data_IF_541189391219
#
_entry.id   IF_541189391219
#
_cell.length_a   1.000
_cell.length_b   1.000
_cell.length_c   1.000
_cell.angle_alpha   90.00
_cell.angle_beta   90.00
_cell.angle_gamma   90.00
#
_symmetry.space_group_name_H-M   'P 1'
#
loop_
_entity.id
_entity.type
_entity.pdbx_description
1 polymer ?
#
# COMPACT_ATOMS: atom_id res chain seq x y z
N UNK A 1 -27.93 -57.85 5.27
CA UNK A 1 -28.45 -58.04 6.69
C UNK A 1 -28.15 -56.27 7.15
N UNK A 2 -29.38 -55.64 7.05
CA UNK A 2 -30.36 -55.72 7.84
C UNK A 2 -30.03 -55.07 9.30
N UNK A 3 -30.70 -53.62 9.80
CA UNK A 3 -31.88 -53.08 9.81
C UNK A 3 -31.75 -52.38 10.86
N UNK A 4 -31.95 -50.56 10.41
CA UNK A 4 -33.11 -49.82 10.95
C UNK A 4 -33.05 -49.02 12.15
N UNK A 5 -32.98 -47.87 11.82
CA UNK A 5 -34.04 -46.86 12.49
C UNK A 5 -34.34 -46.11 13.27
N UNK A 6 -35.02 -45.12 13.71
CA UNK A 6 -35.99 -44.28 14.09
C UNK A 6 -35.46 -42.85 15.11
N UNK A 7 -35.42 -41.95 14.69
CA UNK A 7 -37.03 -40.95 15.02
C UNK A 7 -37.23 -40.80 16.03
N UNK A 8 -37.76 -39.43 16.65
CA UNK A 8 -39.04 -38.89 17.40
C UNK A 8 -38.73 -38.00 18.09
N UNK A 9 -38.79 -36.78 17.76
CA UNK A 9 -40.04 -35.86 17.83
C UNK A 9 -40.44 -35.04 19.24
N UNK A 10 -41.11 -33.92 19.09
CA UNK A 10 -41.82 -33.41 19.52
C UNK A 10 -41.89 -32.61 21.29
N UNK A 11 -41.69 -31.53 21.73
CA UNK A 11 -42.99 -30.92 21.14
C UNK A 11 -42.94 -28.91 22.31
N UNK A 12 -43.08 -28.26 21.65
CA UNK A 12 -44.14 -27.27 22.05
C UNK A 12 -44.56 -27.03 23.31
N UNK A 13 -44.53 -25.47 23.95
CA UNK A 13 -45.45 -24.99 24.25
C UNK A 13 -45.09 -23.42 25.03
N UNK A 14 -45.57 -22.31 24.00
CA UNK A 14 -46.94 -21.78 24.33
C UNK A 14 -47.17 -21.05 25.53
N UNK A 15 -46.72 -19.67 25.77
CA UNK A 15 -48.05 -18.85 26.18
C UNK A 15 -47.09 -17.85 26.47
N UNK A 16 -48.25 -16.73 26.14
CA UNK A 16 -48.89 -15.23 26.36
C UNK A 16 -48.81 -14.47 27.53
N UNK A 17 -48.63 -13.35 27.59
CA UNK A 17 -49.63 -12.53 27.18
C UNK A 17 -49.72 -10.87 28.35
N UNK A 18 -50.01 -9.84 27.21
CA UNK A 18 -50.19 -8.31 27.81
C UNK A 18 -49.05 -7.56 28.48
N UNK A 19 -49.50 -6.19 27.64
CA UNK A 19 -50.06 -5.25 27.85
C UNK A 19 -49.40 -4.14 27.73
N UNK A 20 -50.02 -2.94 26.29
CA UNK A 20 -49.29 -1.68 26.33
C UNK A 20 -49.99 -1.22 27.44
N UNK A 21 -50.40 0.33 27.54
CA UNK A 21 -49.40 1.37 26.81
C UNK A 21 -48.89 2.35 27.61
N UNK A 22 -48.10 3.26 27.24
CA UNK A 22 -47.74 4.46 28.05
C UNK A 22 -47.25 5.18 26.68
N UNK A 23 -47.71 6.33 26.60
CA UNK A 23 -47.33 7.50 25.60
C UNK A 23 -45.78 8.47 26.06
N UNK A 24 -45.54 9.06 25.34
CA UNK A 24 -43.99 9.97 25.68
C UNK A 24 -43.62 10.24 24.62
N UNK A 25 -43.63 11.82 24.08
CA UNK A 25 -43.36 12.14 22.88
C UNK A 25 -42.20 12.96 23.46
N UNK A 26 -41.06 12.43 23.16
CA UNK A 26 -39.78 13.72 22.85
C UNK A 26 -39.17 13.59 21.60
N UNK A 27 -39.02 14.89 21.08
CA UNK A 27 -38.64 15.00 19.97
C UNK A 27 -36.94 14.76 20.04
N UNK A 28 -36.47 13.89 20.19
CA UNK A 28 -35.25 14.03 19.86
C UNK A 28 -34.53 13.67 18.09
N UNK A 29 -34.39 14.69 17.70
CA UNK A 29 -33.35 14.54 16.05
C UNK A 29 -32.61 13.95 16.43
N UNK A 30 -32.76 12.58 15.78
CA UNK A 30 -31.32 11.70 16.09
C UNK A 30 -30.91 12.38 14.33
N UNK A 31 -29.73 13.38 14.47
CA UNK A 31 -28.78 13.26 13.88
C UNK A 31 -27.68 12.13 13.58
N UNK A 32 -28.11 11.39 12.30
CA UNK A 32 -27.37 10.51 11.46
C UNK A 32 -26.03 11.30 11.39
N UNK A 33 -25.08 10.28 12.18
CA UNK A 33 -23.74 10.53 12.27
C UNK A 33 -23.11 9.71 10.73
N UNK A 34 -23.26 9.73 9.90
CA UNK A 34 -22.86 9.48 8.52
C UNK A 34 -21.21 9.05 9.00
N UNK A 35 -20.42 7.95 9.17
CA UNK A 35 -19.50 7.77 9.42
C UNK A 35 -18.69 7.61 8.47
N UNK A 36 -18.72 8.76 7.26
CA UNK A 36 -17.56 9.57 6.10
C UNK A 36 -15.99 9.22 7.26
N UNK A 37 -15.69 8.18 7.61
CA UNK A 37 -14.42 8.51 7.75
C UNK A 37 -13.41 7.96 6.90
N UNK A 38 -13.17 7.81 5.49
CA UNK A 38 -12.25 7.68 4.50
C UNK A 38 -11.27 8.98 4.59
N UNK A 39 -9.63 8.51 5.10
CA UNK A 39 -8.94 9.05 4.92
C UNK A 39 -8.55 10.08 3.84
N UNK A 40 -9.16 9.54 2.40
CA UNK A 40 -8.84 9.89 1.32
C UNK A 40 -10.02 10.69 1.07
N UNK A 41 -11.29 11.23 1.30
CA UNK A 41 -12.38 11.75 0.87
C UNK A 41 -11.88 13.24 0.48
N UNK A 42 -12.18 13.21 -0.85
CA UNK A 42 -12.21 14.56 -1.57
C UNK A 42 -12.62 15.44 -1.60
N UNK A 43 -13.93 15.89 -0.45
CA UNK A 43 -14.91 16.75 -0.69
C UNK A 43 -14.53 18.12 -0.26
N UNK A 44 -15.43 18.54 -0.94
CA UNK A 44 -15.32 20.19 -0.90
C UNK A 44 -14.71 21.15 -0.03
N UNK A 45 -14.35 20.83 1.52
CA UNK A 45 -14.14 21.15 2.45
C UNK A 45 -12.49 20.78 2.93
N UNK A 46 -11.77 20.98 2.11
CA UNK A 46 -10.17 20.49 1.78
C UNK A 46 -9.05 22.07 2.28
N UNK A 47 -9.71 23.16 1.82
CA UNK A 47 -9.23 24.17 1.63
C UNK A 47 -8.08 24.49 2.38
N UNK A 48 -8.62 24.67 3.89
CA UNK A 48 -8.11 25.04 4.96
C UNK A 48 -6.79 23.97 5.60
N UNK A 49 -7.09 22.95 5.36
CA UNK A 49 -6.78 22.00 6.24
C UNK A 49 -4.86 21.72 5.44
N UNK A 50 -5.26 21.56 4.21
CA UNK A 50 -3.89 21.35 3.54
C UNK A 50 -3.08 22.51 3.39
N UNK A 51 -3.34 23.61 3.41
CA UNK A 51 -2.08 25.04 3.79
C UNK A 51 -1.43 24.46 5.36
N UNK A 52 -2.44 23.94 6.19
CA UNK A 52 -1.76 23.82 7.34
C UNK A 52 -0.59 22.70 7.32
N UNK A 53 -0.96 21.09 6.50
CA UNK A 53 -0.12 20.13 6.58
C UNK A 53 1.02 20.68 5.38
N UNK A 54 0.78 21.24 4.28
CA UNK A 54 1.85 21.56 3.25
C UNK A 54 2.64 22.61 3.97
N UNK A 55 2.45 23.33 5.00
CA UNK A 55 2.96 24.15 5.59
C UNK A 55 4.28 23.32 6.98
N UNK A 56 3.58 22.18 7.83
CA UNK A 56 4.20 20.99 8.57
C UNK A 56 5.04 20.44 7.54
N UNK A 57 4.91 19.98 6.66
CA UNK A 57 6.07 18.92 5.75
C UNK A 57 6.64 19.48 5.45
N UNK A 58 6.75 20.96 4.67
CA UNK A 58 7.51 21.37 3.78
C UNK A 58 8.95 22.17 5.51
N UNK A 59 8.66 22.56 6.40
CA UNK A 59 9.46 22.73 7.69
C UNK A 59 9.86 21.30 8.01
N UNK A 60 9.39 20.60 8.68
CA UNK A 60 9.70 19.01 8.58
C UNK A 60 10.68 18.07 7.30
N UNK A 61 10.24 18.73 6.39
CA UNK A 61 10.99 17.79 5.05
C UNK A 61 12.42 18.97 5.11
N UNK A 62 12.30 19.91 4.77
CA UNK A 62 13.68 20.71 5.24
C UNK A 62 14.54 20.72 6.13
N UNK A 63 14.38 20.56 7.13
CA UNK A 63 15.26 20.03 8.64
C UNK A 63 15.74 18.74 8.29
N UNK A 64 14.80 17.66 8.60
CA UNK A 64 15.38 16.25 8.38
C UNK A 64 15.73 15.82 7.03
N UNK A 65 15.70 16.67 5.82
CA UNK A 65 16.36 16.56 4.37
C UNK A 65 17.58 16.87 4.34
N UNK A 66 17.92 17.79 4.78
CA UNK A 66 19.39 18.40 5.20
C UNK A 66 20.16 17.37 5.72
N UNK A 67 19.53 16.72 6.76
CA UNK A 67 21.04 15.51 7.46
C UNK A 67 20.93 14.33 6.67
N UNK A 68 19.32 13.71 5.84
CA UNK A 68 19.55 12.42 5.13
C UNK A 68 20.10 13.21 3.70
N UNK A 69 20.08 14.44 3.12
CA UNK A 69 20.68 14.45 1.75
C UNK A 69 22.31 14.35 2.23
N UNK A 70 22.98 14.47 3.24
CA UNK A 70 24.44 14.24 3.39
C UNK A 70 24.81 13.07 3.94
N UNK A 71 23.67 12.20 4.20
CA UNK A 71 23.68 10.53 4.90
C UNK A 71 23.85 9.69 3.68
N UNK A 72 23.19 9.86 2.30
CA UNK A 72 22.70 8.77 1.82
C UNK A 72 22.61 9.28 0.03
N UNK A 73 23.24 10.38 -0.36
CA UNK A 73 23.45 11.15 -1.60
C UNK A 73 22.57 11.00 -2.44
N UNK A 74 21.74 11.97 -2.83
CA UNK A 74 20.47 12.34 -3.79
C UNK A 74 19.59 11.41 -3.59
N UNK A 75 18.55 11.32 -2.88
CA UNK A 75 17.15 11.29 -3.18
C UNK A 75 16.17 12.40 -2.79
N UNK A 76 16.23 13.36 -3.12
CA UNK A 76 15.39 14.43 -3.31
C UNK A 76 14.29 13.99 -4.50
N UNK A 77 13.04 13.64 -4.62
CA UNK A 77 12.26 12.97 -6.15
C UNK A 77 11.76 14.87 -5.78
N UNK A 78 11.83 15.52 -6.49
CA UNK A 78 11.14 16.86 -6.94
C UNK A 78 10.08 16.69 -7.91
N UNK A 79 8.78 16.08 -7.97
CA UNK A 79 8.10 15.67 -8.85
C UNK A 79 6.80 15.08 -8.08
N UNK A 80 6.28 14.62 -8.62
CA UNK A 80 4.22 14.21 -8.36
C UNK A 80 4.66 13.07 -8.09
N UNK A 81 3.38 12.43 -7.29
CA UNK A 81 3.40 11.05 -6.48
C UNK A 81 3.40 10.00 -7.58
N UNK A 82 3.42 10.03 -9.04
CA UNK A 82 3.85 8.55 -9.82
C UNK A 82 5.43 9.01 -10.39
N UNK A 83 6.15 10.25 -10.29
CA UNK A 83 7.29 10.19 -10.51
C UNK A 83 8.26 9.65 -9.75
N UNK A 84 7.68 10.00 -8.30
CA UNK A 84 8.36 9.99 -7.37
C UNK A 84 8.49 8.03 -7.21
N UNK A 85 7.07 7.37 -7.49
CA UNK A 85 7.01 5.84 -7.63
C UNK A 85 7.76 5.09 -8.25
N UNK A 86 7.91 5.79 -9.88
CA UNK A 86 8.49 5.18 -10.52
C UNK A 86 10.48 5.37 -10.41
N UNK A 87 10.46 6.53 -10.31
CA UNK A 87 12.40 6.73 -9.42
C UNK A 87 12.67 5.32 -8.29
N UNK A 88 11.54 4.79 -7.80
CA UNK A 88 11.23 4.00 -6.69
C UNK A 88 11.57 2.63 -7.43
N UNK A 89 11.12 2.36 -8.44
CA UNK A 89 11.20 1.33 -9.21
C UNK A 89 12.79 0.99 -10.09
N UNK A 90 13.05 2.46 -10.58
CA UNK A 90 14.80 2.27 -11.35
C UNK A 90 15.43 1.58 -9.87
N UNK A 91 14.95 2.16 -9.24
CA UNK A 91 16.28 2.05 -7.97
C UNK A 91 16.13 0.81 -7.55
N UNK A 92 15.15 0.26 -7.60
CA UNK A 92 15.10 -1.67 -7.26
C UNK A 92 15.39 -1.76 -8.49
N UNK A 93 15.39 -1.99 -9.62
CA UNK A 93 15.70 -2.16 -10.62
C UNK A 93 17.21 -2.57 -10.60
N UNK A 94 17.72 -1.41 -11.10
CA UNK A 94 19.32 -0.88 -10.77
C UNK A 94 19.81 -1.93 -9.63
N UNK A 95 19.25 -1.96 -8.15
CA UNK A 95 19.69 -3.12 -7.21
C UNK A 95 20.08 -4.84 -7.92
N UNK A 96 18.64 -4.78 -8.58
CA UNK A 96 18.62 -6.32 -9.06
C UNK A 96 20.16 -6.49 -9.99
N UNK A 97 20.03 -5.35 -10.80
CA UNK A 97 21.30 -5.28 -11.51
C UNK A 97 22.71 -5.44 -10.91
N UNK A 98 22.75 -4.95 -9.86
CA UNK A 98 24.20 -5.23 -8.74
C UNK A 98 24.50 -6.25 -8.27
N UNK A 99 22.96 -7.12 -7.76
CA UNK A 99 22.85 -8.56 -7.58
C UNK A 99 23.43 -9.53 -8.49
N UNK A 100 22.72 -9.29 -9.58
CA UNK A 100 22.93 -10.28 -11.03
C UNK A 100 24.49 -9.87 -11.71
N UNK A 101 25.30 -8.79 -11.38
CA UNK A 101 27.07 -8.65 -11.67
C UNK A 101 28.18 -9.48 -10.82
N UNK A 102 27.26 -10.47 -9.46
CA UNK A 102 27.24 -11.10 -8.41
C UNK A 102 27.85 -12.86 -8.70
N UNK A 103 29.02 -12.92 -8.54
CA UNK A 103 29.49 -14.29 -8.36
C UNK A 103 29.27 -15.05 -6.79
N UNK A 104 29.48 -16.25 -6.78
CA UNK A 104 29.05 -16.76 -5.95
C UNK A 104 29.92 -17.32 -4.53
N UNK A 105 31.48 -16.29 -4.76
CA UNK A 105 31.98 -15.98 -3.78
C UNK A 105 31.81 -14.90 -2.87
N UNK A 106 30.76 -14.25 -3.53
CA UNK A 106 30.69 -12.68 -3.05
C UNK A 106 29.10 -12.30 -2.28
N UNK A 107 29.68 -13.65 -1.39
CA UNK A 107 28.00 -13.94 -0.66
C UNK A 107 27.39 -12.79 0.23
N UNK A 108 28.39 -12.26 1.44
CA UNK A 108 28.48 -10.66 2.00
C UNK A 108 28.16 -9.38 1.14
N UNK A 109 28.32 -9.01 -0.29
CA UNK A 109 27.42 -8.30 -1.11
C UNK A 109 26.26 -8.79 -1.75
N UNK A 110 26.20 -9.98 -1.67
CA UNK A 110 24.27 -10.44 -2.53
C UNK A 110 23.53 -10.19 -1.15
N UNK A 111 24.09 -10.52 0.01
CA UNK A 111 23.46 -10.53 1.56
C UNK A 111 22.84 -8.84 1.80
N UNK A 112 23.83 -8.08 1.67
CA UNK A 112 23.70 -6.47 1.69
C UNK A 112 23.14 -6.04 0.48
N UNK A 113 22.86 -6.19 -1.01
CA UNK A 113 22.44 -6.31 -2.01
C UNK A 113 20.79 -6.71 -1.59
N UNK A 114 20.81 -7.66 -1.24
CA UNK A 114 19.36 -8.09 -0.69
C UNK A 114 18.51 -7.27 0.45
N UNK A 115 19.27 -7.23 1.34
CA UNK A 115 18.60 -6.41 2.50
C UNK A 115 18.26 -4.71 1.71
N UNK A 116 19.08 -4.24 1.39
CA UNK A 116 18.62 -3.21 0.58
C UNK A 116 17.63 -3.14 -0.64
N UNK A 117 17.61 -4.16 -1.24
CA UNK A 117 16.71 -4.42 -1.99
C UNK A 117 14.93 -4.53 -1.21
N UNK A 118 15.50 -5.25 -0.15
CA UNK A 118 14.07 -5.68 0.47
C UNK A 118 13.64 -4.20 1.09
N UNK A 119 14.31 -3.25 1.79
CA UNK A 119 14.14 -1.93 1.92
C UNK A 119 13.63 -1.10 1.63
N UNK A 120 14.08 -1.18 0.22
CA UNK A 120 13.37 -0.23 -1.32
C UNK A 120 12.11 -0.88 -1.94
N UNK A 121 11.93 -1.76 -1.45
CA UNK A 121 10.62 -2.47 -2.24
C UNK A 121 9.88 -2.20 -0.66
N UNK A 122 9.97 -2.34 0.51
CA UNK A 122 8.95 -2.81 1.95
C UNK A 122 8.57 -1.04 1.96
N UNK A 123 9.37 0.21 1.71
CA UNK A 123 9.19 1.63 1.59
C UNK A 123 8.00 1.27 0.33
N UNK A 124 8.12 1.19 -0.90
CA UNK A 124 7.82 1.51 -1.81
C UNK A 124 6.08 1.01 -1.87
N UNK A 125 6.59 -0.33 -1.65
CA UNK A 125 4.42 -0.92 -1.14
C UNK A 125 4.06 -0.43 -0.13
N UNK A 126 4.95 0.06 1.07
CA UNK A 126 3.98 0.64 2.04
C UNK A 126 3.24 2.37 1.91
N UNK A 127 3.84 2.84 0.94
CA UNK A 127 3.65 4.02 0.18
C UNK A 127 2.40 4.35 -0.75
N UNK A 128 2.31 2.66 -1.54
CA UNK A 128 1.29 2.58 -2.66
C UNK A 128 0.27 1.58 -1.89
N UNK A 129 0.41 0.95 -0.72
CA UNK A 129 -0.98 0.60 -0.12
C UNK A 129 -1.39 1.26 1.10
N UNK A 130 -0.45 1.85 1.44
CA UNK A 130 -1.27 2.91 2.94
C UNK A 130 -1.92 4.38 2.16
N UNK A 131 -1.52 4.74 0.82
CA UNK A 131 -1.78 6.02 0.41
C UNK A 131 -2.03 6.28 -1.61
N UNK A 132 -1.87 5.29 -2.34
CA UNK A 132 -2.33 5.21 -3.68
C UNK A 132 -3.22 4.43 -3.76
N UNK A 133 -3.51 3.10 -3.73
CA UNK A 133 -4.32 2.09 -3.44
C UNK A 133 -5.62 2.43 -2.80
N UNK A 134 -5.50 2.71 -1.62
CA UNK A 134 -6.97 3.33 -1.15
C UNK A 134 -7.59 4.54 -2.09
N UNK A 135 -6.69 5.56 -2.83
CA UNK A 135 -7.31 6.70 -3.10
C UNK A 135 -7.32 5.98 -4.80
N UNK A 136 -6.50 4.98 -5.24
CA UNK A 136 -7.76 4.52 -6.73
C UNK A 136 -8.68 3.91 -6.64
N UNK A 137 -9.51 2.76 -5.24
CA UNK A 137 -10.32 2.71 -4.50
C UNK A 137 -11.39 3.78 -5.14
N UNK A 138 -11.36 4.65 -4.19
CA UNK A 138 -11.75 5.75 -4.12
C UNK A 138 -12.28 6.57 -5.44
N UNK A 139 -11.35 6.29 -6.81
CA UNK A 139 -11.63 7.10 -8.01
C UNK A 139 -11.99 6.32 -8.37
N UNK A 140 -12.92 4.74 -8.00
CA UNK A 140 -13.76 3.82 -8.49
C UNK A 140 -12.47 2.94 -9.72
N UNK A 141 -11.38 2.78 -8.95
CA UNK A 141 -10.62 1.50 -9.81
C UNK A 141 -9.74 1.14 -8.67
N UNK A 142 -10.88 0.28 -8.27
CA UNK A 142 -10.67 -0.90 -7.16
C UNK A 142 -10.17 -2.10 -7.67
N UNK A 143 -10.15 -2.31 -9.10
CA UNK A 143 -10.15 -3.62 -9.34
C UNK A 143 -8.25 -3.62 -10.09
N UNK A 144 -8.44 -2.91 -10.14
CA UNK A 144 -6.50 -2.23 -10.62
C UNK A 144 -5.73 -2.39 -9.36
N UNK A 145 -6.72 -1.63 -8.07
CA UNK A 145 -5.81 -1.68 -7.09
C UNK A 145 -5.54 -2.82 -6.10
N UNK A 146 -6.83 -4.18 -6.59
CA UNK A 146 -6.63 -5.12 -5.74
C UNK A 146 -5.66 -6.08 -6.64
N UNK A 147 -5.31 -6.28 -7.91
CA UNK A 147 -4.70 -6.49 -8.53
C UNK A 147 -3.30 -6.27 -8.71
N UNK A 148 -2.78 -4.84 -8.25
CA UNK A 148 -1.17 -4.78 -7.64
C UNK A 148 -0.84 -4.94 -5.99
N UNK A 149 -1.98 -4.58 -5.23
CA UNK A 149 -2.16 -5.46 -4.03
C UNK A 149 -1.84 -7.32 -3.84
N UNK A 150 -2.15 -7.51 -4.63
CA UNK A 150 -2.28 -8.88 -5.18
C UNK A 150 -0.65 -9.65 -5.33
N UNK A 151 -0.25 -8.73 -6.11
CA UNK A 151 1.23 -8.79 -6.99
C UNK A 151 2.30 -8.25 -6.21
N UNK A 152 1.99 -7.18 -4.97
CA UNK A 152 2.68 -7.34 -3.72
C UNK A 152 2.63 -8.50 -2.81
N UNK A 153 1.71 -8.90 -2.69
CA UNK A 153 2.18 -10.59 -1.73
C UNK A 153 3.29 -11.61 -2.70
N UNK A 154 3.14 -11.64 -3.80
CA UNK A 154 4.02 -12.58 -4.76
C UNK A 154 5.56 -11.32 -4.45
N UNK A 155 5.61 -10.30 -4.46
CA UNK A 155 6.94 -9.48 -4.16
C UNK A 155 7.27 -10.09 -3.08
N UNK A 156 6.75 -10.04 -1.77
CA UNK A 156 6.68 -10.43 -0.34
C UNK A 156 7.56 -12.13 -0.32
N UNK A 157 6.75 -12.52 -1.08
CA UNK A 157 6.73 -14.44 -1.27
C UNK A 157 8.36 -14.49 -1.61
N UNK A 158 8.81 -13.73 -2.92
CA UNK A 158 10.49 -13.87 -3.46
C UNK A 158 11.35 -13.15 -2.42
N UNK A 159 10.78 -12.25 -1.70
CA UNK A 159 12.01 -11.67 -0.24
C UNK A 159 12.28 -12.60 0.32
N UNK A 160 11.07 -13.24 1.09
CA UNK A 160 10.89 -14.46 1.77
C UNK A 160 11.91 -15.88 0.91
N UNK A 161 11.73 -15.91 -0.22
CA UNK A 161 12.13 -17.10 -0.49
C UNK A 161 13.98 -17.01 -0.86
N UNK A 162 14.16 -15.86 -0.77
CA UNK A 162 15.69 -15.73 -1.12
C UNK A 162 16.25 -15.59 0.39
N UNK A 163 15.89 -14.89 0.81
CA UNK A 163 15.97 -14.58 2.40
C UNK A 163 16.87 -16.39 2.61
N UNK A 164 15.43 -17.10 2.63
CA UNK A 164 15.42 -18.80 3.36
C UNK A 164 16.85 -19.77 2.57
N UNK A 165 16.71 -19.02 1.11
CA UNK A 165 17.69 -20.09 0.16
C UNK A 165 19.09 -19.49 0.45
N UNK A 166 19.72 -18.53 1.04
CA UNK A 166 20.82 -17.76 1.35
C UNK A 166 21.71 -17.60 0.37
N UNK A 167 22.25 -16.58 0.29
CA UNK A 167 23.32 -16.01 -0.91
C UNK A 167 24.28 -16.91 -1.71
N UNK A 168 24.65 -17.82 -0.66
CA UNK A 168 25.67 -18.80 -1.55
C UNK A 168 25.02 -20.16 -2.34
N UNK A 169 23.88 -20.10 -2.33
CA UNK A 169 22.86 -20.82 -2.92
C UNK A 169 23.44 -21.12 -4.59
N UNK A 170 23.35 -22.35 -5.34
CA UNK A 170 23.79 -22.24 -6.71
C UNK A 170 22.95 -21.71 -7.66
N UNK A 171 21.50 -21.49 -7.23
CA UNK A 171 20.45 -21.26 -7.78
C UNK A 171 20.01 -19.75 -7.24
N UNK A 172 20.85 -19.01 -6.80
CA UNK A 172 20.61 -18.02 -5.98
C UNK A 172 20.08 -16.62 -7.17
N UNK A 173 20.96 -16.53 -8.26
CA UNK A 173 21.16 -15.47 -9.24
C UNK A 173 19.88 -15.86 -9.89
N UNK A 174 19.44 -17.49 -10.41
CA UNK A 174 18.35 -17.69 -10.89
C UNK A 174 17.04 -17.37 -10.48
N UNK A 175 16.94 -17.12 -9.54
CA UNK A 175 15.56 -16.50 -8.55
C UNK A 175 15.65 -15.50 -8.74
N UNK A 176 16.68 -14.51 -8.25
CA UNK A 176 16.86 -13.06 -8.43
C UNK A 176 16.31 -12.92 -9.56
N UNK A 177 16.82 -13.38 -11.01
CA UNK A 177 16.27 -13.12 -12.25
C UNK A 177 15.00 -13.16 -12.17
N UNK A 178 14.24 -14.15 -11.77
CA UNK A 178 12.84 -14.45 -12.07
C UNK A 178 11.73 -13.12 -10.68
N UNK A 179 12.73 -12.94 -9.65
CA UNK A 179 12.38 -11.92 -9.12
C UNK A 179 12.48 -10.26 -9.78
N UNK A 180 13.63 -10.35 -10.46
CA UNK A 180 13.57 -8.95 -11.10
C UNK A 180 12.06 -8.80 -11.95
N UNK A 181 12.21 -9.43 -12.98
CA UNK A 181 10.97 -10.15 -14.28
C UNK A 181 9.82 -9.45 -13.59
N UNK A 182 9.56 -10.38 -12.39
CA UNK A 182 8.28 -9.83 -11.66
C UNK A 182 8.25 -8.00 -11.04
N UNK A 183 9.09 -8.16 -10.47
CA UNK A 183 8.71 -6.81 -10.41
C UNK A 183 8.72 -5.52 -11.64
N UNK A 184 9.79 -5.87 -12.88
CA UNK A 184 9.52 -5.17 -13.84
C UNK A 184 8.29 -4.77 -14.84
N UNK A 185 7.56 -6.26 -14.15
CA UNK A 185 6.50 -6.49 -15.30
C UNK A 185 5.34 -5.39 -14.16
N UNK A 186 5.66 -5.32 -12.95
CA UNK A 186 4.76 -4.74 -11.98
C UNK A 186 4.77 -3.37 -12.25
N UNK A 187 5.95 -2.49 -12.10
CA UNK A 187 6.44 -1.23 -12.47
C UNK A 187 6.24 -0.61 -13.53
N UNK A 188 5.89 -1.39 -15.18
CA UNK A 188 5.64 -1.36 -16.25
C UNK A 188 4.16 -1.35 -16.43
N UNK A 189 3.08 -2.33 -15.71
CA UNK A 189 1.77 -1.84 -15.42
C UNK A 189 1.59 -0.59 -15.03
N UNK A 190 2.19 -0.48 -13.62
CA UNK A 190 1.72 0.98 -13.32
C UNK A 190 2.23 2.01 -14.07
N UNK A 191 3.47 2.19 -14.60
CA UNK A 191 3.39 3.39 -15.10
C UNK A 191 3.10 3.20 -16.55
N UNK A 192 2.83 2.43 -16.92
CA UNK A 192 1.92 2.78 -18.37
C UNK A 192 0.54 3.10 -18.74
N UNK A 193 0.09 2.12 -17.71
CA UNK A 193 -1.24 2.19 -17.78
C UNK A 193 -1.84 2.58 -16.06
N UNK A 194 -1.69 2.18 -15.31
CA UNK A 194 -2.28 2.74 -14.35
C UNK A 194 -2.44 3.86 -13.44
N UNK A 195 -0.98 4.69 -13.82
CA UNK A 195 -0.83 5.91 -12.92
C UNK A 195 -1.36 6.47 -13.93
N UNK A 196 -1.26 6.67 -15.31
CA UNK A 196 -1.51 7.55 -15.96
C UNK A 196 -3.30 7.45 -16.29
N UNK A 197 -3.74 6.44 -15.93
CA UNK A 197 -5.09 6.74 -15.62
C UNK A 197 -5.84 7.68 -14.69
N UNK A 198 -4.93 7.53 -13.47
CA UNK A 198 -5.51 7.71 -12.09
C UNK A 198 -5.33 8.99 -12.23
N UNK A 199 -3.71 9.40 -12.39
CA UNK A 199 -3.91 10.70 -12.47
C UNK A 199 -4.59 11.69 -13.42
N UNK A 200 -5.24 11.33 -14.83
CA UNK A 200 -6.21 11.76 -15.01
C UNK A 200 -7.35 11.97 -14.90
N UNK A 201 -7.60 10.88 -14.03
CA UNK A 201 -8.83 11.02 -12.92
C UNK A 201 -8.97 12.30 -12.15
N UNK A 202 -7.48 12.69 -11.54
CA UNK A 202 -7.75 12.81 -10.42
C UNK A 202 -7.67 15.12 -10.68
N UNK A 203 -8.24 15.73 -9.76
CA UNK A 203 -8.15 17.31 -9.83
C UNK A 203 -6.50 17.41 -9.39
N UNK A 204 -6.22 18.82 -9.82
CA UNK A 204 -4.87 18.95 -9.30
C UNK A 204 -4.98 19.18 -7.76
N UNK A 205 -5.77 19.70 -6.86
CA UNK A 205 -6.00 19.16 -5.54
C UNK A 205 -5.62 18.15 -5.04
N UNK A 206 -6.68 17.12 -5.67
CA UNK A 206 -6.02 15.29 -5.45
C UNK A 206 -5.15 15.48 -5.25
N UNK A 207 -4.33 15.58 -6.95
CA UNK A 207 -2.99 14.96 -7.40
C UNK A 207 -2.11 15.69 -6.56
N UNK A 208 -1.90 17.10 -6.13
CA UNK A 208 -1.07 17.34 -4.81
C UNK A 208 -1.24 17.01 -3.20
N UNK A 209 -2.67 16.79 -3.43
CA UNK A 209 -3.07 15.88 -1.93
C UNK A 209 -2.15 14.47 -1.72
N UNK A 210 -2.35 13.67 -2.82
CA UNK A 210 -1.64 12.20 -2.95
C UNK A 210 -0.46 12.55 -2.61
N UNK A 211 0.48 13.41 -3.62
CA UNK A 211 1.91 13.72 -3.80
C UNK A 211 2.37 14.34 -2.56
N UNK A 212 1.66 14.63 -1.78
CA UNK A 212 1.86 14.92 0.02
C UNK A 212 1.93 14.04 0.65
N UNK A 213 0.81 13.02 0.51
CA UNK A 213 0.86 11.86 1.48
C UNK A 213 1.78 10.69 0.69
N UNK A 214 2.58 10.56 -0.11
CA UNK A 214 3.44 9.80 -0.26
C UNK A 214 4.62 10.01 0.04
N UNK A 215 4.97 11.28 -0.26
CA UNK A 215 6.18 12.17 0.59
C UNK A 215 6.24 12.43 1.96
N UNK A 216 4.73 11.87 2.53
CA UNK A 216 5.08 11.75 3.81
C UNK A 216 5.07 10.77 4.30
N UNK A 217 4.73 9.30 4.05
CA UNK A 217 4.67 8.48 4.04
C UNK A 217 6.20 7.50 3.74
N UNK A 218 7.26 8.22 2.75
CA UNK A 218 7.96 7.37 2.39
C UNK A 218 9.13 8.26 3.07
N UNK A 219 8.35 9.18 4.44
CA UNK A 219 9.84 9.76 4.97
C UNK A 219 10.12 8.86 6.14
N UNK A 220 9.11 8.59 6.41
CA UNK A 220 8.69 7.50 8.15
C UNK A 220 9.35 6.23 7.51
N UNK A 221 9.73 6.33 6.66
CA UNK A 221 9.56 4.12 6.29
C UNK A 221 11.37 4.49 6.02
N UNK A 222 11.73 5.93 5.91
CA UNK A 222 13.82 5.71 5.17
C UNK A 222 14.23 6.15 6.39
#
# INVERSE_FOLDING_TARGET
MATRTRSRSSSSTRSTNRSSPRSGSDNGTAQSRSSDGSAFSFGDNAGPLLGAALARAAIGFAANYGRKFLMQGLEATVGDWDEILAAEHELALGIFDKMLETDETQTWKRSMLLMKLTHALDKHAHQEEMVVYPALREANMAVDADQLEGEHGYIKTFIYELKNLGSSAPNWLEKVREFRGLVSKHAHMEEEQVFPAFKKALSTEQNAKVTSLVNADGFWMA
#
